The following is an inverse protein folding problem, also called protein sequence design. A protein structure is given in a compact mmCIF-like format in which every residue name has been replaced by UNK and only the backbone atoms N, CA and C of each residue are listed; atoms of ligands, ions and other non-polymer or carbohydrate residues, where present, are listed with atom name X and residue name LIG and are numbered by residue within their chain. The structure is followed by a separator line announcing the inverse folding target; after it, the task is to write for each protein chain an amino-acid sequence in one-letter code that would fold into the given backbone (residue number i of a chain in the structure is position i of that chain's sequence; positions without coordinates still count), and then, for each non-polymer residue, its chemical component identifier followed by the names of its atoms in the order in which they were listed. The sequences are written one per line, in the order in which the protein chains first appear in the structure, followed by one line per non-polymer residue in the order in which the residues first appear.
data_IF_598330621735
#
_entry.id   IF_598330621735
#
_cell.length_a   1.000
_cell.length_b   1.000
_cell.length_c   1.000
_cell.angle_alpha   90.00
_cell.angle_beta   90.00
_cell.angle_gamma   90.00
#
_symmetry.space_group_name_H-M   'P 1'
#
loop_
_entity.id
_entity.type
_entity.pdbx_description
1 polymer ?
#
# COMPACT_ATOMS: atom_id res chain seq x y z
N UNK A 1 13.87 31.46 -63.00
CA UNK A 1 14.34 30.66 -61.47
C UNK A 1 12.69 29.59 -60.79
N UNK A 2 13.22 28.39 -61.40
CA UNK A 2 12.26 27.32 -60.82
C UNK A 2 13.25 26.42 -59.77
N UNK A 3 12.78 26.91 -58.49
CA UNK A 3 13.07 26.25 -57.43
C UNK A 3 12.51 25.19 -57.36
N UNK A 4 13.26 23.73 -56.75
CA UNK A 4 13.05 22.80 -56.95
C UNK A 4 11.94 22.14 -56.21
N UNK A 5 11.05 21.74 -55.75
CA UNK A 5 10.02 21.74 -55.04
C UNK A 5 9.97 20.11 -54.49
N UNK A 6 10.69 19.55 -55.40
CA UNK A 6 10.91 17.73 -54.79
C UNK A 6 11.93 17.72 -53.77
N UNK A 7 12.84 18.55 -53.51
CA UNK A 7 13.92 18.53 -52.78
C UNK A 7 13.41 18.62 -51.00
N UNK A 8 12.22 19.93 -51.17
CA UNK A 8 11.96 20.13 -49.46
C UNK A 8 10.66 19.00 -49.31
N UNK A 9 10.61 18.36 -50.05
CA UNK A 9 9.55 17.11 -49.57
C UNK A 9 10.39 16.32 -48.98
N UNK A 10 11.44 15.61 -49.49
CA UNK A 10 12.10 14.19 -48.74
C UNK A 10 12.88 14.99 -47.67
N UNK A 11 13.42 16.04 -47.62
CA UNK A 11 14.15 17.18 -46.07
C UNK A 11 12.69 16.72 -45.03
N UNK A 12 10.92 17.20 -45.22
CA UNK A 12 10.54 16.78 -44.11
C UNK A 12 9.87 15.62 -44.00
N UNK A 13 10.42 14.77 -45.45
CA UNK A 13 9.71 13.25 -44.78
C UNK A 13 10.85 12.49 -43.72
N UNK A 14 11.97 12.93 -43.84
CA UNK A 14 12.98 12.25 -43.22
C UNK A 14 13.14 12.80 -41.33
N UNK A 15 12.94 13.99 -41.92
CA UNK A 15 12.77 15.00 -40.14
C UNK A 15 11.24 14.36 -39.83
N UNK A 16 10.31 13.88 -39.88
CA UNK A 16 9.14 13.38 -39.26
C UNK A 16 9.48 11.94 -39.04
N UNK A 17 9.86 11.25 -39.95
CA UNK A 17 10.52 9.68 -39.72
C UNK A 17 11.51 9.93 -38.28
N UNK A 18 12.46 10.49 -38.34
CA UNK A 18 13.24 10.65 -36.96
C UNK A 18 12.68 11.01 -35.37
N UNK A 19 11.67 11.99 -35.87
CA UNK A 19 10.79 12.62 -34.60
C UNK A 19 9.97 11.49 -34.04
N UNK A 20 9.88 10.63 -34.92
CA UNK A 20 8.65 9.35 -34.53
C UNK A 20 9.56 7.96 -33.41
N UNK A 21 10.96 7.60 -34.32
CA UNK A 21 11.83 6.84 -33.48
C UNK A 21 12.35 7.09 -32.85
N UNK A 22 12.30 8.44 -31.67
CA UNK A 22 12.54 9.36 -31.03
C UNK A 22 11.53 8.67 -29.94
N UNK A 23 10.10 9.00 -29.95
CA UNK A 23 9.41 8.81 -29.35
C UNK A 23 8.86 7.59 -28.78
N UNK A 24 8.71 6.54 -29.75
CA UNK A 24 8.94 5.13 -29.46
C UNK A 24 10.39 4.41 -28.48
N UNK A 25 11.36 5.04 -28.88
CA UNK A 25 12.22 5.07 -27.44
C UNK A 25 12.55 5.49 -26.40
N UNK A 26 12.06 6.11 -25.84
CA UNK A 26 11.58 6.79 -24.54
C UNK A 26 10.00 6.24 -24.33
N UNK A 27 9.24 6.03 -24.66
CA UNK A 27 8.10 5.28 -24.09
C UNK A 27 8.15 3.77 -23.96
N UNK A 28 9.29 3.11 -24.72
CA UNK A 28 9.85 1.76 -24.32
C UNK A 28 10.70 1.81 -23.33
N UNK A 29 11.66 2.56 -22.97
CA UNK A 29 12.52 2.92 -21.71
C UNK A 29 11.96 3.00 -20.48
N UNK A 30 10.74 4.03 -20.31
CA UNK A 30 9.69 4.57 -19.45
C UNK A 30 8.93 3.20 -19.14
N UNK A 31 8.24 2.47 -19.84
CA UNK A 31 7.38 1.29 -19.60
C UNK A 31 8.28 0.11 -19.15
N UNK A 32 9.70 -0.10 -19.82
CA UNK A 32 10.77 -0.90 -19.19
C UNK A 32 11.19 -0.96 -17.46
N UNK A 33 11.14 0.32 -17.03
CA UNK A 33 11.57 0.94 -15.67
C UNK A 33 10.68 0.72 -14.78
N UNK A 34 9.23 0.72 -15.49
CA UNK A 34 8.15 0.56 -14.16
C UNK A 34 7.97 -0.52 -13.94
N UNK A 35 7.89 -1.31 -14.89
CA UNK A 35 8.09 -3.05 -14.76
C UNK A 35 9.02 -3.69 -13.92
N UNK A 36 10.46 -3.08 -13.98
CA UNK A 36 11.29 -3.10 -13.17
C UNK A 36 11.45 -2.84 -11.72
N UNK A 37 10.74 -1.84 -11.27
CA UNK A 37 10.56 -1.29 -10.43
C UNK A 37 9.30 -2.22 -9.58
N UNK A 38 8.38 -2.20 -9.98
CA UNK A 38 6.97 -3.10 -9.47
C UNK A 38 7.67 -4.12 -9.22
N UNK A 39 8.75 -5.41 -10.26
CA UNK A 39 9.30 -6.41 -10.25
C UNK A 39 9.86 -6.64 -8.98
N UNK A 40 10.92 -5.61 -8.62
CA UNK A 40 11.39 -5.37 -7.12
C UNK A 40 10.73 -5.26 -5.78
N UNK A 41 9.29 -5.51 -6.04
CA UNK A 41 8.48 -4.22 -4.27
C UNK A 41 8.44 -5.98 -3.88
N UNK A 42 8.72 -5.78 -2.61
CA UNK A 42 8.40 -7.06 -1.75
C UNK A 42 7.02 -6.98 -1.61
N UNK A 43 7.07 -8.37 -0.92
CA UNK A 43 5.29 -8.77 -0.93
C UNK A 43 5.62 -9.77 0.79
N UNK A 44 4.12 -9.72 1.35
CA UNK A 44 3.90 -10.32 2.55
C UNK A 44 2.68 -10.86 2.28
N UNK A 45 2.43 -12.60 2.69
CA UNK A 45 1.58 -13.03 3.34
C UNK A 45 0.93 -12.41 4.60
N UNK A 46 -0.81 -12.26 5.36
CA UNK A 46 -0.84 -12.48 6.07
C UNK A 46 -1.54 -13.38 6.67
N UNK A 47 -1.18 -14.39 7.14
CA UNK A 47 -2.18 -15.64 7.82
C UNK A 47 -3.08 -15.05 9.00
N UNK A 48 -4.70 -15.03 8.23
CA UNK A 48 -5.74 -14.52 9.89
C UNK A 48 -6.84 -15.85 9.50
N UNK A 49 -7.64 -15.98 10.71
CA UNK A 49 -8.39 -16.54 11.36
C UNK A 49 -9.66 -16.71 10.26
N UNK A 50 -9.72 -15.79 9.50
CA UNK A 50 -10.69 -15.54 8.26
C UNK A 50 -10.25 -15.87 6.64
N UNK A 51 -8.75 -16.02 6.52
CA UNK A 51 -8.16 -16.42 5.42
C UNK A 51 -6.67 -15.04 5.09
N UNK A 52 -6.58 -15.91 4.31
CA UNK A 52 -5.30 -15.20 3.55
C UNK A 52 -4.56 -13.63 2.85
N UNK A 53 -4.25 -12.64 3.01
CA UNK A 53 -4.40 -11.25 2.44
C UNK A 53 -2.60 -11.28 2.14
N UNK A 54 -2.57 -10.74 0.90
CA UNK A 54 -1.24 -11.06 0.36
C UNK A 54 -1.32 -9.47 0.07
N UNK A 55 -0.30 -8.80 0.78
CA UNK A 55 -0.18 -7.55 0.66
C UNK A 55 1.57 -6.86 -0.72
N UNK A 56 1.66 -6.25 -1.01
CA UNK A 56 2.99 -5.52 -1.85
C UNK A 56 3.00 -4.34 -1.23
N UNK A 57 4.58 -3.92 -1.00
CA UNK A 57 4.90 -2.94 -0.43
C UNK A 57 5.52 -1.88 -1.14
N UNK A 58 5.32 -0.50 -0.89
CA UNK A 58 5.82 0.39 -2.36
C UNK A 58 7.09 0.44 -1.76
N UNK A 59 8.16 1.06 -2.69
CA UNK A 59 9.94 1.85 -2.91
C UNK A 59 9.49 2.92 -2.80
N UNK A 60 8.41 3.49 -2.61
CA UNK A 60 8.50 4.74 -2.64
C UNK A 60 8.37 5.66 -1.42
N UNK A 61 7.98 4.36 -0.17
CA UNK A 61 8.31 4.78 0.81
C UNK A 61 9.02 3.85 2.02
N UNK A 62 10.27 4.13 1.60
CA UNK A 62 11.28 3.09 2.21
C UNK A 62 11.14 2.97 3.81
N UNK A 63 11.30 4.15 4.30
CA UNK A 63 10.83 4.06 6.03
C UNK A 63 9.79 3.03 6.53
N UNK A 64 8.49 2.87 5.86
CA UNK A 64 7.17 2.26 6.56
C UNK A 64 7.70 0.99 5.67
N UNK A 65 8.12 0.57 4.93
CA UNK A 65 8.32 -0.72 3.89
C UNK A 65 9.31 -1.67 4.67
N UNK A 66 10.36 -0.68 4.84
CA UNK A 66 11.50 -1.59 5.59
C UNK A 66 11.41 -1.65 7.33
N UNK A 67 10.38 -0.92 7.78
CA UNK A 67 10.47 -1.26 8.92
C UNK A 67 9.02 -2.17 8.96
N UNK A 68 8.09 -2.10 8.37
CA UNK A 68 7.46 -3.33 8.09
C UNK A 68 7.83 -4.81 7.81
N UNK A 69 8.85 -4.96 7.29
CA UNK A 69 9.83 -5.74 6.71
C UNK A 69 10.59 -6.29 8.47
N UNK A 70 10.66 -5.16 9.04
CA UNK A 70 11.91 -5.62 10.08
C UNK A 70 11.27 -6.50 10.97
N UNK A 71 10.16 -5.59 11.30
CA UNK A 71 8.97 -6.25 12.67
C UNK A 71 8.88 -7.41 12.26
N UNK A 72 8.50 -7.89 11.11
CA UNK A 72 8.27 -9.60 10.64
C UNK A 72 9.35 -10.47 10.36
N UNK A 73 10.03 -10.26 10.47
CA UNK A 73 11.72 -11.03 9.79
C UNK A 73 12.13 -11.13 11.06
N UNK A 74 12.39 -9.74 11.90
CA UNK A 74 13.13 -10.27 13.17
C UNK A 74 12.31 -10.34 14.82
N UNK A 75 11.19 -9.59 14.35
CA UNK A 75 10.54 -9.83 16.33
C UNK A 75 9.32 -10.76 16.01
N UNK A 76 8.80 -11.29 14.74
CA UNK A 76 7.48 -12.10 14.15
C UNK A 76 6.36 -11.23 14.84
N UNK A 77 6.32 -10.19 14.93
CA UNK A 77 5.38 -8.70 15.72
C UNK A 77 4.11 -8.97 15.76
N UNK A 78 3.99 -9.11 14.27
CA UNK A 78 2.43 -9.48 13.86
C UNK A 78 1.49 -10.58 14.04
N UNK A 79 2.15 -11.81 14.50
CA UNK A 79 2.14 -13.08 15.18
C UNK A 79 1.18 -12.74 16.40
N UNK A 80 -0.15 -13.04 15.99
CA UNK A 80 -1.36 -13.50 16.89
C UNK A 80 -1.88 -11.89 17.19
N UNK A 81 -1.62 -11.34 16.64
CA UNK A 81 -2.24 -9.38 17.10
C UNK A 81 -3.53 -9.98 16.28
N UNK A 82 -5.00 -8.56 16.97
CA UNK A 82 -6.05 -8.86 16.24
C UNK A 82 -5.99 -8.02 15.52
N UNK A 83 -6.92 -7.32 14.36
CA UNK A 83 -7.37 -6.55 13.92
C UNK A 83 -8.78 -6.37 14.79
N UNK A 84 -8.00 -5.22 15.83
CA UNK A 84 -8.71 -4.26 16.90
C UNK A 84 -9.89 -3.27 16.63
N UNK A 85 -10.20 -2.67 15.48
CA UNK A 85 -10.92 -2.02 14.99
C UNK A 85 -11.21 -2.12 13.68
N UNK A 86 -12.34 -2.35 13.49
CA UNK A 86 -13.13 -2.57 12.01
C UNK A 86 -14.22 -1.84 11.59
N UNK A 87 -14.24 -1.00 10.79
CA UNK A 87 -15.56 0.20 10.69
C UNK A 87 -16.00 -0.10 8.99
N UNK A 88 -17.03 -0.66 8.70
CA UNK A 88 -17.71 -1.49 7.71
C UNK A 88 -17.47 -0.13 6.57
N UNK A 89 -17.61 0.17 5.33
CA UNK A 89 -17.33 0.72 4.33
C UNK A 89 -16.19 1.82 4.78
N UNK A 90 -15.26 1.61 5.66
CA UNK A 90 -14.08 2.28 5.83
C UNK A 90 -12.80 1.49 5.43
N UNK A 91 -12.50 0.76 6.87
CA UNK A 91 -11.52 -0.24 7.06
C UNK A 91 -10.82 -1.37 8.30
N UNK A 92 -10.30 -2.18 7.94
CA UNK A 92 -9.68 -2.43 8.88
C UNK A 92 -8.24 -2.74 9.76
N UNK A 93 -8.22 -2.36 11.02
CA UNK A 93 -6.89 -1.65 11.61
C UNK A 93 -6.62 -2.96 12.14
N UNK A 94 -4.93 -3.20 12.41
CA UNK A 94 -4.33 -4.00 13.50
C UNK A 94 -2.71 -3.61 13.55
N UNK A 95 -2.50 -4.00 14.42
CA UNK A 95 -0.71 -3.83 14.66
C UNK A 95 -1.36 -2.81 16.56
N UNK A 96 -1.75 -3.35 17.37
CA UNK A 96 -1.56 -2.93 18.55
C UNK A 96 -0.84 -4.16 19.53
N UNK A 97 0.04 -3.87 19.86
CA UNK A 97 1.39 -4.77 20.77
C UNK A 97 0.11 -5.23 21.85
N UNK A 98 -0.61 -4.99 22.67
CA UNK A 98 -1.73 -5.36 23.17
C UNK A 98 -2.75 -6.24 23.27
N UNK A 99 -3.22 -6.19 21.67
CA UNK A 99 -3.92 -6.99 21.16
C UNK A 99 -3.96 -8.64 21.13
N UNK A 100 -2.37 -8.61 21.72
CA UNK A 100 -2.12 -10.22 21.60
C UNK A 100 -2.34 -11.41 22.23
N UNK A 101 -2.64 -10.80 23.58
CA UNK A 101 -3.52 -11.22 24.96
C UNK A 101 -4.67 -10.49 25.25
N UNK A 102 -5.32 -9.65 24.69
CA UNK A 102 -6.11 -8.74 24.93
C UNK A 102 -7.76 -10.17 25.32
N UNK A 103 -8.17 -9.64 26.34
CA UNK A 103 -9.42 -10.17 26.93
C UNK A 103 -10.49 -9.67 26.19
N UNK A 104 -11.79 -10.08 25.81
CA UNK A 104 -12.81 -9.88 25.39
C UNK A 104 -13.45 -8.30 25.40
N UNK A 105 -13.46 -7.56 24.75
CA UNK A 105 -14.52 -5.74 25.39
C UNK A 105 -13.15 -5.47 26.11
N UNK A 106 -11.74 -5.68 26.09
CA UNK A 106 -10.70 -4.67 26.17
C UNK A 106 -10.42 -3.32 25.25
N UNK A 107 -10.30 -2.13 25.65
CA UNK A 107 -9.88 -1.10 24.55
C UNK A 107 -8.74 -1.30 23.94
N UNK A 108 -8.55 -1.16 22.67
CA UNK A 108 -7.26 -1.31 21.75
C UNK A 108 -6.96 -0.02 21.35
N UNK A 109 -5.98 0.08 21.05
CA UNK A 109 -5.52 0.97 19.24
C UNK A 109 -5.03 2.26 20.23
N UNK A 110 -4.86 2.62 21.15
CA UNK A 110 -3.92 3.25 21.98
C UNK A 110 -2.45 3.64 22.19
N UNK A 111 -2.03 2.10 21.80
CA UNK A 111 -0.63 1.58 22.21
C UNK A 111 -0.20 1.36 20.59
N UNK A 112 1.03 1.46 20.87
CA UNK A 112 1.99 1.69 19.55
C UNK A 112 3.73 0.89 20.11
N UNK A 113 4.72 1.25 19.60
CA UNK A 113 5.69 0.65 19.82
C UNK A 113 6.39 2.11 20.00
N UNK A 114 7.79 2.37 21.04
CA UNK A 114 8.08 3.50 21.58
C UNK A 114 8.57 4.81 20.70
N UNK A 115 8.49 4.50 19.53
CA UNK A 115 9.38 5.28 18.69
C UNK A 115 7.75 5.19 17.37
N UNK A 116 8.24 6.67 16.51
CA UNK A 116 7.43 7.16 15.30
C UNK A 116 7.85 6.94 14.57
N UNK A 117 7.07 6.80 12.54
CA UNK A 117 7.73 6.81 11.53
C UNK A 117 7.81 8.11 11.12
N UNK A 118 8.78 8.91 10.34
CA UNK A 118 8.53 9.87 9.66
C UNK A 118 7.77 10.00 8.20
N UNK A 119 6.37 10.59 8.39
CA UNK A 119 5.43 10.53 7.28
C UNK A 119 6.19 11.00 5.63
N UNK A 120 5.99 9.56 4.82
CA UNK A 120 6.38 9.40 3.69
C UNK A 120 5.01 9.28 2.60
N UNK A 121 4.09 10.83 2.83
CA UNK A 121 3.23 11.22 2.54
C UNK A 121 3.20 11.39 0.72
N UNK A 122 3.20 10.67 -0.59
CA UNK A 122 3.08 10.56 -1.46
C UNK A 122 2.26 10.51 -2.56
N UNK A 123 1.31 11.34 -2.47
CA UNK A 123 -0.01 11.84 -3.45
C UNK A 123 0.71 13.26 -4.11
N UNK A 124 0.17 12.85 -5.68
CA UNK A 124 -0.90 12.04 -6.22
C UNK A 124 -0.54 10.38 -6.13
N UNK A 125 1.06 10.36 -6.32
CA UNK A 125 1.09 8.77 -6.60
C UNK A 125 0.59 7.43 -5.95
N UNK A 126 0.48 8.14 -4.62
CA UNK A 126 0.18 7.11 -3.40
C UNK A 126 -1.18 7.79 -2.60
N UNK A 127 -2.13 6.90 -3.10
CA UNK A 127 -3.46 7.02 -2.18
C UNK A 127 -4.27 6.06 -1.90
N UNK A 128 -5.35 6.46 -1.13
CA UNK A 128 -6.27 5.87 -0.46
C UNK A 128 -7.20 4.77 -1.03
N UNK A 129 -7.02 4.39 -2.08
CA UNK A 129 -7.76 3.62 -3.05
C UNK A 129 -8.19 2.23 -2.15
N UNK A 130 -9.29 1.37 -2.73
CA UNK A 130 -9.59 0.49 -2.14
C UNK A 130 -8.36 -0.64 -2.20
N UNK A 131 -8.50 -1.41 -1.01
CA UNK A 131 -6.91 -2.33 -1.09
C UNK A 131 -5.52 -1.95 -0.84
N UNK A 132 -5.96 -0.17 -0.69
CA UNK A 132 -4.64 0.28 -0.05
C UNK A 132 -4.07 0.00 1.50
N UNK A 133 -2.78 -0.18 1.91
CA UNK A 133 -2.31 -0.68 3.32
C UNK A 133 -1.74 0.74 3.67
N UNK A 134 -1.88 1.33 4.53
CA UNK A 134 -1.67 2.73 5.58
C UNK A 134 -1.08 2.38 6.91
N UNK A 135 -0.66 3.15 6.83
CA UNK A 135 -0.30 3.68 8.79
C UNK A 135 -0.78 4.44 9.56
N UNK A 136 -1.35 4.00 10.69
CA UNK A 136 -2.38 4.61 11.50
C UNK A 136 -1.45 5.75 11.96
N UNK A 137 -1.77 6.69 12.60
CA UNK A 137 -1.08 8.01 13.42
C UNK A 137 -2.42 8.49 14.89
N UNK A 138 -1.39 8.93 15.36
CA UNK A 138 -2.29 10.27 16.05
C UNK A 138 -2.64 11.26 15.34
N UNK A 139 -3.56 12.10 16.00
CA UNK A 139 -4.84 13.44 15.13
C UNK A 139 -3.32 14.33 15.36
N UNK A 140 -4.10 15.39 14.04
CA UNK A 140 -2.90 16.52 14.10
C UNK A 140 -2.83 17.55 15.52
N UNK A 141 -3.41 17.28 16.51
CA UNK A 141 -3.55 17.96 17.47
C UNK A 141 -2.44 17.82 18.63
N UNK A 142 -1.91 16.36 18.88
CA UNK A 142 -0.31 15.68 19.07
C UNK A 142 0.46 15.56 18.06
N UNK A 143 -0.04 15.46 16.91
CA UNK A 143 1.18 15.02 16.36
C UNK A 143 1.18 15.61 14.80
N UNK A 144 1.44 16.89 14.96
CA UNK A 144 1.90 18.18 13.92
C UNK A 144 2.51 17.48 12.79
N UNK A 145 3.44 16.92 13.01
CA UNK A 145 4.42 16.12 11.82
C UNK A 145 4.08 15.25 11.07
N UNK A 146 2.46 14.61 11.57
CA UNK A 146 1.93 13.66 10.78
C UNK A 146 2.63 11.93 10.64
N UNK A 147 3.42 11.98 12.33
CA UNK A 147 4.63 10.94 12.19
C UNK A 147 3.58 9.64 12.40
N UNK A 148 3.54 8.37 11.30
CA UNK A 148 3.56 7.17 11.81
C UNK A 148 3.36 6.38 13.36
N UNK A 149 2.00 6.02 13.53
CA UNK A 149 2.91 4.57 14.60
C UNK A 149 4.03 3.77 13.58
N UNK A 150 4.39 3.02 14.41
CA UNK A 150 5.56 2.28 13.93
C UNK A 150 5.64 0.68 13.87
N UNK A 151 3.69 0.43 14.42
CA UNK A 151 3.41 -1.19 14.08
C UNK A 151 2.17 -1.08 14.11
N UNK A 152 1.31 0.02 14.23
CA UNK A 152 -0.25 0.04 13.26
C UNK A 152 -0.46 0.27 12.51
N UNK A 153 -1.51 -0.06 11.50
CA UNK A 153 -1.54 -0.46 9.91
C UNK A 153 -3.24 -0.55 9.89
N UNK A 154 -3.68 0.03 8.55
CA UNK A 154 -5.19 -0.42 8.07
C UNK A 154 -5.14 -0.88 6.85
N UNK A 155 -6.11 -1.73 6.43
CA UNK A 155 -5.95 -2.03 4.69
C UNK A 155 -7.57 -1.32 4.51
N UNK A 156 -7.57 -0.18 3.77
CA UNK A 156 -8.81 0.47 2.93
C UNK A 156 -9.67 -0.27 2.33
N UNK A 157 -10.82 -0.85 2.74
CA UNK A 157 -12.04 -0.98 2.17
C UNK A 157 -12.44 0.00 1.45
N UNK A 158 -13.36 1.35 2.31
CA UNK A 158 -13.82 2.36 1.46
C UNK A 158 -14.90 2.27 1.00
N UNK A 159 -15.73 3.08 -0.07
CA UNK A 159 -17.13 2.85 -0.86
C UNK A 159 -16.74 3.85 -2.04
N UNK A 160 -17.43 3.52 -3.08
CA UNK A 160 -17.33 4.38 -4.16
C UNK A 160 -17.93 6.04 -3.56
N UNK A 161 -17.08 7.36 -4.43
CA UNK A 161 -17.49 8.47 -3.71
C UNK A 161 -18.21 8.76 -5.04
N UNK A 162 -18.89 10.26 -4.92
CA UNK A 162 -19.73 11.20 -5.77
C UNK A 162 -18.60 12.07 -6.00
N UNK A 163 -19.23 12.46 -7.05
CA UNK A 163 -18.60 14.17 -7.97
C UNK A 163 -17.86 14.78 -6.55
N UNK A 164 -19.27 15.52 -5.92
CA UNK A 164 -19.28 15.98 -4.69
C UNK A 164 -18.45 15.84 -3.59
N UNK A 165 -18.36 14.39 -3.55
CA UNK A 165 -17.15 14.39 -2.29
C UNK A 165 -16.06 14.18 -2.74
N UNK A 166 -15.85 13.64 -3.73
CA UNK A 166 -14.08 14.49 -4.67
C UNK A 166 -13.67 15.52 -4.35
N UNK A 167 -15.02 16.57 -4.87
CA UNK A 167 -14.38 17.69 -4.61
C UNK A 167 -14.23 18.21 -3.77
N UNK A 168 -15.00 18.22 -2.67
CA UNK A 168 -14.91 18.05 -1.26
C UNK A 168 -13.67 17.98 -0.93
N UNK A 169 -13.43 16.76 -1.08
CA UNK A 169 -11.83 16.23 -0.66
C UNK A 169 -10.39 16.97 -1.49
N UNK A 170 -10.96 17.44 -2.95
CA UNK A 170 -9.71 18.39 -3.25
C UNK A 170 -9.96 19.78 -3.21
N UNK A 171 -10.85 19.94 -2.04
CA UNK A 171 -11.06 21.83 -1.74
C UNK A 171 -10.20 21.61 -0.24
N UNK A 172 -9.96 20.51 0.13
CA UNK A 172 -9.48 20.41 1.60
C UNK A 172 -8.06 20.45 0.78
N UNK A 173 -7.45 18.90 0.14
CA UNK A 173 -6.16 18.96 -0.19
C UNK A 173 -5.38 20.76 -0.86
N UNK A 174 -6.51 21.69 -1.74
CA UNK A 174 -5.78 22.69 -1.79
C UNK A 174 -5.79 23.41 -0.80
N UNK A 175 -6.72 23.97 0.37
CA UNK A 175 -6.74 24.62 1.15
C UNK A 175 -5.37 24.03 2.12
N UNK A 176 -4.96 22.81 2.20
CA UNK A 176 -3.93 22.56 3.20
C UNK A 176 -2.52 22.25 2.47
N UNK A 177 -2.50 22.16 1.32
CA UNK A 177 -1.19 22.48 0.44
C UNK A 177 -0.94 23.66 -0.71
N UNK A 178 -1.30 24.53 -0.47
CA UNK A 178 -1.46 25.73 -1.63
C UNK A 178 -1.43 25.12 -3.19
N UNK A 179 -2.69 24.76 -3.06
CA UNK A 179 -2.88 24.29 -4.58
C UNK A 179 -2.00 23.60 -5.26
N UNK A 180 -1.03 22.67 -4.67
CA UNK A 180 -0.41 22.02 -5.01
C UNK A 180 -0.08 20.49 -5.55
N UNK A 181 -1.28 19.89 -4.81
CA UNK A 181 -1.58 18.91 -5.07
C UNK A 181 -3.05 18.45 -5.88
N UNK A 182 -3.29 18.02 -6.96
CA UNK A 182 -4.66 17.79 -7.81
C UNK A 182 -4.63 16.02 -7.82
N UNK A 183 -6.30 15.78 -7.84
CA UNK A 183 -6.33 14.31 -8.17
C UNK A 183 -6.44 13.99 -10.04
N UNK A 184 -5.77 13.26 -10.23
CA UNK A 184 -5.64 13.04 -11.61
C UNK A 184 -6.77 12.50 -11.92
N UNK A 185 -7.73 12.37 -13.66
CA UNK A 185 -8.79 11.83 -13.87
C UNK A 185 -8.54 10.39 -13.51
N UNK A 186 -7.53 9.98 -13.23
CA UNK A 186 -7.29 8.14 -12.96
C UNK A 186 -7.97 7.70 -11.43
N UNK A 187 -7.32 8.70 -10.80
CA UNK A 187 -7.97 8.73 -9.31
C UNK A 187 -9.11 9.11 -9.42
N UNK A 188 -9.35 10.20 -9.87
CA UNK A 188 -10.91 10.57 -9.70
C UNK A 188 -12.05 9.20 -10.23
N UNK A 189 -11.31 8.84 -11.10
CA UNK A 189 -12.05 7.37 -12.05
C UNK A 189 -12.29 5.67 -10.70
N UNK A 190 -11.21 5.91 -10.19
CA UNK A 190 -11.14 4.68 -9.36
C UNK A 190 -11.53 4.90 -7.94
N UNK A 191 -11.92 6.38 -7.35
CA UNK A 191 -12.55 6.45 -6.45
C UNK A 191 -14.31 6.33 -6.94
N UNK A 192 -14.84 6.92 -7.85
CA UNK A 192 -15.94 6.80 -8.39
C UNK A 192 -16.41 4.62 -8.79
N UNK A 193 -15.59 4.43 -9.56
CA UNK A 193 -16.26 2.95 -9.96
C UNK A 193 -15.29 2.37 -9.06
N UNK A 194 -14.25 1.98 -8.18
CA UNK A 194 -13.86 1.06 -7.26
C UNK A 194 -14.36 1.31 -5.65
N UNK A 195 -13.36 2.71 -5.20
CA UNK A 195 -13.98 3.14 -4.13
C UNK A 195 -12.34 3.82 -3.67
N UNK A 196 -12.81 3.77 -2.38
CA UNK A 196 -11.63 4.52 -1.31
C UNK A 196 -11.78 5.17 -0.23
N UNK A 197 -11.18 5.90 0.04
CA UNK A 197 -11.26 6.62 1.58
C UNK A 197 -10.38 8.23 0.92
N UNK A 198 -10.90 8.81 0.25
CA UNK A 198 -10.03 9.86 0.01
C UNK A 198 -9.79 11.16 0.83
N UNK A 199 -10.82 10.91 1.87
CA UNK A 199 -10.31 11.77 3.43
C UNK A 199 -9.36 11.90 3.87
N UNK A 200 -8.13 10.78 3.89
CA UNK A 200 -7.82 10.09 4.43
C UNK A 200 -6.02 10.94 3.43
N UNK A 201 -6.50 11.13 2.49
CA UNK A 201 -5.46 11.69 1.08
C UNK A 201 -4.66 12.68 1.78
N UNK A 202 -3.37 12.70 1.32
CA UNK A 202 -2.46 14.14 2.15
C UNK A 202 -2.53 13.98 3.50
N UNK A 203 -2.61 13.16 4.38
CA UNK A 203 -2.69 13.49 5.86
C UNK A 203 -2.24 11.97 6.60
N UNK A 204 -2.34 10.77 5.67
CA UNK A 204 -1.84 9.18 6.09
C UNK A 204 -0.82 8.77 4.92
N UNK A 205 0.23 8.17 5.57
CA UNK A 205 0.96 7.26 4.52
C UNK A 205 0.76 6.02 4.00
N UNK A 206 0.49 6.06 2.70
CA UNK A 206 0.31 4.70 1.97
C UNK A 206 1.58 4.25 1.77
N UNK A 207 1.55 2.82 2.25
CA UNK A 207 3.15 2.34 2.19
C UNK A 207 3.06 0.73 0.95
N UNK A 208 1.85 0.39 0.77
CA UNK A 208 1.61 -1.09 0.64
C UNK A 208 -0.06 -1.16 -0.38
N UNK A 209 -0.38 -2.11 -0.72
CA UNK A 209 -1.41 -2.29 -1.66
C UNK A 209 -1.57 -4.23 -1.18
N UNK A 210 -2.93 -4.60 -1.26
CA UNK A 210 -3.53 -5.64 -1.45
C UNK A 210 -3.42 -6.45 -2.58
N UNK A 211 -2.83 -7.53 -2.97
CA UNK A 211 -2.96 -7.88 -4.23
C UNK A 211 -4.14 -9.43 -4.30
N UNK A 212 -3.98 -10.04 -3.52
CA UNK A 212 -5.05 -10.59 -3.02
C UNK A 212 -5.71 -10.91 -1.69
N UNK A 213 -7.17 -11.19 -1.39
CA UNK A 213 -7.57 -11.42 -0.42
C UNK A 213 -8.26 -10.32 -0.32
N UNK A 214 -8.79 -9.63 -0.73
CA UNK A 214 -9.97 -8.10 -0.65
C UNK A 214 -11.23 -8.89 -0.49
N UNK A 215 -11.90 -10.71 -0.93
CA UNK A 215 -12.92 -11.01 -0.12
C UNK A 215 -12.72 -11.47 1.15
N UNK A 216 -11.08 -11.72 1.56
CA UNK A 216 -10.99 -11.67 3.19
C UNK A 216 -11.23 -10.50 4.02
N UNK A 217 -10.81 -9.17 3.51
CA UNK A 217 -10.94 -7.69 4.09
C UNK A 217 -12.66 -7.58 4.61
N UNK A 218 -13.34 -8.20 3.57
CA UNK A 218 -14.75 -7.87 3.28
C UNK A 218 -15.61 -8.74 4.20
N UNK A 219 -14.91 -9.74 4.70
CA UNK A 219 -15.58 -10.66 5.78
C UNK A 219 -15.08 -10.06 6.84
N UNK A 220 -13.95 -9.80 7.15
CA UNK A 220 -13.12 -8.72 8.71
C UNK A 220 -14.18 -7.68 8.49
N UNK A 221 -14.89 -6.53 7.65
CA UNK A 221 -14.84 -5.65 7.99
C UNK A 221 -16.41 -5.69 8.48
N UNK A 222 -17.29 -6.66 7.98
CA UNK A 222 -18.55 -7.43 8.21
C UNK A 222 -19.08 -7.87 9.57
N UNK A 223 -17.48 -8.21 10.27
CA UNK A 223 -17.72 -9.09 11.58
C UNK A 223 -18.81 -8.15 12.53
N UNK A 224 -19.15 -8.56 13.45
CA UNK A 224 -20.02 -7.86 14.91
C UNK A 224 -19.14 -7.15 15.46
N UNK A 225 -19.41 -5.83 16.08
CA UNK A 225 -18.11 -5.11 16.82
C UNK A 225 -18.78 -4.52 17.93
N UNK A 226 -18.46 -4.08 18.83
CA UNK A 226 -19.09 -3.63 19.62
C UNK A 226 -19.03 -1.65 19.28
N UNK A 227 -19.06 -0.92 20.32
CA UNK A 227 -19.36 0.48 20.15
C UNK A 227 -18.05 1.06 20.38
N UNK A 228 -17.28 0.76 20.60
CA UNK A 228 -15.41 1.36 20.07
C UNK A 228 -15.00 0.52 18.78
N UNK A 229 -15.74 0.16 17.79
CA UNK A 229 -15.55 -0.23 16.37
C UNK A 229 -14.34 -2.16 16.70
N UNK A 230 -14.70 -2.33 18.12
CA UNK A 230 -13.63 -3.68 18.38
C UNK A 230 -14.94 -4.60 17.82
N UNK A 231 -14.20 -5.94 17.19
CA UNK A 231 -14.62 -7.17 16.63
C UNK A 231 -15.37 -7.95 18.59
N UNK A 232 -16.41 -8.18 18.23
CA UNK A 232 -17.06 -9.11 19.49
C UNK A 232 -16.28 -10.20 19.31
N UNK A 233 -16.05 -10.92 18.02
CA UNK A 233 -15.25 -12.06 18.01
C UNK A 233 -13.82 -12.05 17.93
N UNK A 234 -12.95 -12.64 18.02
CA UNK A 234 -11.44 -11.99 17.95
C UNK A 234 -10.57 -12.55 15.85
N UNK A 235 -10.85 -11.13 15.69
CA UNK A 235 -10.32 -11.61 14.42
C UNK A 235 -8.44 -11.69 14.18
N UNK A 236 -7.58 -12.89 14.03
CA UNK A 236 -6.59 -12.84 14.54
C UNK A 236 -6.05 -12.65 13.30
N UNK A 237 -4.75 -12.09 13.15
CA UNK A 237 -3.22 -12.59 12.79
C UNK A 237 -2.87 -13.84 12.97
N UNK A 238 -2.86 -14.76 12.57
CA UNK A 238 -2.15 -16.34 12.76
C UNK A 238 -0.57 -15.70 12.23
N UNK A 239 0.25 -15.32 11.09
CA UNK A 239 1.42 -15.17 11.10
C UNK A 239 1.02 -14.61 9.78
N UNK A 240 2.25 -13.58 10.27
CA UNK A 240 2.94 -12.83 8.89
C UNK A 240 4.29 -13.07 8.24
N UNK A 241 4.63 -13.01 7.20
CA UNK A 241 5.20 -14.06 6.08
C UNK A 241 6.13 -13.08 5.07
N UNK A 242 6.99 -12.74 5.13
CA UNK A 242 7.67 -12.05 3.53
C UNK A 242 8.04 -13.14 2.87
N UNK A 243 7.57 -13.25 1.24
CA UNK A 243 7.28 -14.11 0.56
C UNK A 243 8.02 -13.77 -1.05
N UNK A 244 8.01 -12.50 -0.62
CA UNK A 244 9.44 -11.99 -1.60
C UNK A 244 9.68 -11.10 -1.00
N UNK A 245 11.51 -10.65 -0.73
CA UNK A 245 12.35 -10.13 -0.25
C UNK A 245 12.51 -9.18 -1.25
N UNK A 246 13.45 -7.67 -0.45
CA UNK A 246 13.86 -6.72 -1.43
C UNK A 246 15.22 -7.64 -2.00
N UNK A 247 15.57 -7.38 -3.02
CA UNK A 247 17.10 -8.12 -3.56
C UNK A 247 18.14 -8.12 -2.38
N UNK A 248 18.83 -9.17 -2.69
CA UNK A 248 20.02 -9.00 -1.62
C UNK A 248 19.66 -9.17 -0.31
N UNK A 249 18.60 -9.55 -0.39
CA UNK A 249 17.54 -9.43 1.32
C UNK A 249 17.46 -11.03 1.52
N UNK A 250 17.12 -11.57 0.96
CA UNK A 250 16.91 -13.02 0.64
C UNK A 250 17.26 -13.98 1.46
N UNK A 251 16.53 -14.54 2.63
CA UNK A 251 17.31 -15.54 3.01
C UNK A 251 17.86 -16.59 2.25
N UNK A 252 19.46 -17.17 2.54
CA UNK A 252 19.86 -18.45 1.52
C UNK A 252 19.13 -19.35 1.60
N UNK A 253 18.61 -20.15 0.67
CA UNK A 253 17.57 -21.12 -0.12
C UNK A 253 18.65 -22.42 0.91
N UNK A 254 17.51 -22.85 1.82
CA UNK A 254 18.55 -24.06 2.31
C UNK A 254 18.64 -25.03 1.65
N UNK A 255 20.08 -25.08 0.99
CA UNK A 255 20.25 -26.33 0.71
C UNK A 255 19.98 -27.99 0.87
N UNK A 256 18.96 -28.68 0.06
CA UNK A 256 18.44 -29.56 0.82
C UNK A 256 19.21 -30.75 0.09
N UNK A 257 19.90 -30.79 1.40
CA UNK A 257 21.04 -32.35 1.66
C UNK A 257 20.35 -33.61 1.07
N UNK A 258 20.32 -34.36 0.39
CA UNK A 258 19.73 -34.69 -0.36
C UNK A 258 20.67 -36.03 0.47
N UNK A 259 20.89 -36.61 1.67
CA UNK A 259 21.13 -37.55 2.45
C UNK A 259 20.95 -38.93 1.19
N UNK A 260 22.11 -39.32 0.59
CA UNK A 260 22.39 -40.93 -0.18
C UNK A 260 22.19 -41.64 0.46
N UNK A 261 20.94 -42.05 0.64
CA UNK A 261 20.74 -43.23 1.32
C UNK A 261 21.75 -44.80 0.86
N UNK A 262 23.06 -44.81 1.50
CA UNK A 262 24.06 -46.04 1.02
C UNK A 262 23.10 -47.72 1.48
N UNK A 263 22.56 -47.79 0.84
CA UNK A 263 22.03 -49.32 0.93
C UNK A 263 23.26 -50.03 1.14
N UNK A 264 23.97 -50.81 2.37
CA UNK A 264 24.69 -51.86 2.35
C UNK A 264 23.95 -53.25 2.20
N UNK A 265 24.56 -53.73 1.21
CA UNK A 265 24.40 -55.23 0.85
C UNK A 265 24.56 -56.30 1.92
#
# INVERSE_FOLDING_TARGET
MICNIRQLRIFFAALVMLTLSLSASAQKASSTSASAQDASRPEVLIETTMGNIRVQLYNETPLHRDNFLKLIREYHYYDSLLFHRVIPDFMVQAGDPYSKNAKPGELLGDHSLDYNIPAEIRLPKLYHKYGALAAAREPDEVNPNRESSSSQFYIVYGKKQTDEKIAKQQHRLDSAFNDSIKYTPEIINQYKTIGGTPHLDGFYTVFGEVMEGMDVVDRIQRVKRDENDRPLEDVRIIKAIIIKDLPGMEKPKKKVVRKKVVRRK
#
